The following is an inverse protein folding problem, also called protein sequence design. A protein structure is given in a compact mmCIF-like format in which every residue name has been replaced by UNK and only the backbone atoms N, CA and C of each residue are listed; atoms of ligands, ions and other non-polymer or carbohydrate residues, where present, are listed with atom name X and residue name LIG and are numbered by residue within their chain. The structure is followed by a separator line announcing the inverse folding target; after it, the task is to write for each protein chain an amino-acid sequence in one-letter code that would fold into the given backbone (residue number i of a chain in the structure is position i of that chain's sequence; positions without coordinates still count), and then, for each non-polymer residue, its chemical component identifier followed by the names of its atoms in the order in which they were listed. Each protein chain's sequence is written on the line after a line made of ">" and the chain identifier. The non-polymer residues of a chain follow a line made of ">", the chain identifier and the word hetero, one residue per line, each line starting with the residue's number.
data_IF_877813831464
#
_entry.id   IF_877813831464
#
_cell.length_a   1.000
_cell.length_b   1.000
_cell.length_c   1.000
_cell.angle_alpha   90.00
_cell.angle_beta   90.00
_cell.angle_gamma   90.00
#
_symmetry.space_group_name_H-M   'P 1'
#
loop_
_entity.id
_entity.type
_entity.pdbx_description
1 polymer ?
#
# COMPACT_ATOMS: atom_id res chain seq x y z
N UNK A 1 -29.33 53.00 55.01
CA UNK A 1 -29.19 51.40 55.56
C UNK A 1 -30.31 50.30 55.97
N UNK A 2 -31.56 50.75 56.47
CA UNK A 2 -32.60 50.56 57.08
C UNK A 2 -33.23 49.44 55.40
N UNK A 3 -33.45 50.26 54.82
CA UNK A 3 -34.21 49.75 53.24
C UNK A 3 -33.60 48.54 52.41
N UNK A 4 -32.01 48.79 52.67
CA UNK A 4 -30.97 47.32 51.74
C UNK A 4 -30.92 46.57 52.38
N UNK A 5 -31.50 46.18 54.08
CA UNK A 5 -31.36 44.99 54.52
C UNK A 5 -32.54 44.49 54.46
N UNK A 6 -33.81 45.16 54.42
CA UNK A 6 -35.67 44.95 53.90
C UNK A 6 -34.96 43.99 53.02
N UNK A 7 -34.54 44.33 51.32
CA UNK A 7 -34.57 43.64 50.09
C UNK A 7 -33.71 42.92 50.27
N UNK A 8 -32.57 42.65 50.98
CA UNK A 8 -31.82 41.49 50.77
C UNK A 8 -32.31 40.20 52.43
N UNK A 9 -33.21 40.53 52.90
CA UNK A 9 -33.84 39.40 53.44
C UNK A 9 -35.38 39.19 52.97
N UNK A 10 -35.82 39.91 52.21
CA UNK A 10 -37.08 39.25 51.16
C UNK A 10 -36.27 38.05 50.02
N UNK A 11 -35.56 38.11 49.49
CA UNK A 11 -34.74 37.61 48.73
C UNK A 11 -33.86 36.50 49.68
N UNK A 12 -33.68 36.47 51.10
CA UNK A 12 -32.83 35.69 51.69
C UNK A 12 -33.47 34.21 52.17
N UNK A 13 -33.51 33.10 51.29
CA UNK A 13 -34.12 31.89 51.35
C UNK A 13 -32.96 31.32 52.54
N UNK A 14 -33.55 31.13 53.64
CA UNK A 14 -32.40 30.35 54.56
C UNK A 14 -32.25 29.14 54.13
N UNK A 15 -30.65 28.82 54.27
CA UNK A 15 -30.40 27.69 54.12
C UNK A 15 -30.74 26.24 54.24
N UNK A 16 -31.85 26.27 55.00
CA UNK A 16 -33.24 25.08 55.11
C UNK A 16 -33.73 25.01 54.10
N UNK A 17 -34.85 25.89 53.79
CA UNK A 17 -35.38 25.86 52.57
C UNK A 17 -35.03 25.77 51.34
N UNK A 18 -33.58 25.54 50.87
CA UNK A 18 -32.93 25.41 49.71
C UNK A 18 -32.65 24.29 49.88
N UNK A 19 -32.86 23.20 50.77
CA UNK A 19 -31.90 21.68 51.16
C UNK A 19 -33.43 21.37 50.86
N UNK A 20 -34.42 21.72 51.24
CA UNK A 20 -36.20 20.80 51.61
C UNK A 20 -36.33 21.23 50.28
N UNK A 21 -36.43 22.28 49.28
CA UNK A 21 -36.51 22.28 47.69
C UNK A 21 -35.61 21.87 46.82
N UNK A 22 -34.52 20.95 47.21
CA UNK A 22 -33.50 20.02 46.89
C UNK A 22 -33.99 18.86 46.75
N UNK A 23 -34.31 18.40 48.31
CA UNK A 23 -34.83 17.05 48.48
C UNK A 23 -35.86 16.43 48.10
N UNK A 24 -37.18 17.19 47.79
CA UNK A 24 -38.07 17.48 47.12
C UNK A 24 -38.09 17.32 45.30
N UNK A 25 -37.20 18.06 45.22
CA UNK A 25 -36.66 17.75 43.58
C UNK A 25 -36.00 16.31 43.25
N UNK A 26 -35.53 15.89 44.18
CA UNK A 26 -34.10 14.74 44.16
C UNK A 26 -35.14 13.28 43.86
N UNK A 27 -36.12 13.86 45.20
CA UNK A 27 -37.25 12.52 45.89
C UNK A 27 -38.49 12.77 44.69
N UNK A 28 -38.67 13.78 43.59
CA UNK A 28 -39.77 13.83 42.63
C UNK A 28 -39.18 13.52 41.39
N UNK A 29 -37.93 13.32 41.10
CA UNK A 29 -37.21 12.92 40.17
C UNK A 29 -36.74 11.50 40.10
N UNK A 30 -36.46 10.92 41.21
CA UNK A 30 -36.48 9.44 41.46
C UNK A 30 -37.65 9.01 41.34
N UNK A 31 -38.99 8.96 41.55
CA UNK A 31 -39.93 8.70 41.63
C UNK A 31 -40.55 8.65 40.24
N UNK A 32 -40.08 9.97 39.21
CA UNK A 32 -40.58 9.50 37.66
C UNK A 32 -39.38 9.92 36.57
N UNK A 33 -38.29 9.02 37.08
CA UNK A 33 -37.45 8.71 36.50
C UNK A 33 -37.40 7.45 35.37
N UNK A 34 -37.20 7.56 34.33
CA UNK A 34 -37.36 6.07 33.59
C UNK A 34 -36.21 5.47 33.89
N UNK A 35 -35.18 5.63 34.39
CA UNK A 35 -34.04 5.29 34.98
C UNK A 35 -34.06 3.90 36.06
N UNK A 36 -34.65 2.54 35.43
CA UNK A 36 -35.03 1.53 35.83
C UNK A 36 -34.10 1.44 37.26
N UNK A 37 -34.97 1.18 38.83
CA UNK A 37 -34.27 0.97 39.59
C UNK A 37 -34.47 1.93 40.45
N UNK A 38 -34.52 3.73 39.86
CA UNK A 38 -34.56 4.83 40.91
C UNK A 38 -36.32 4.85 41.66
N UNK A 39 -37.18 4.51 40.89
CA UNK A 39 -38.87 4.47 41.44
C UNK A 39 -38.07 3.63 42.64
N UNK A 40 -37.82 2.30 42.53
CA UNK A 40 -37.63 1.30 44.08
C UNK A 40 -36.83 1.66 44.76
N UNK A 41 -36.26 2.51 44.67
CA UNK A 41 -35.81 3.25 45.91
C UNK A 41 -36.51 3.95 47.02
N UNK A 42 -37.36 4.90 45.98
CA UNK A 42 -38.08 5.14 46.53
C UNK A 42 -39.60 4.91 47.08
N UNK A 43 -40.00 3.74 46.36
CA UNK A 43 -40.66 2.84 46.75
C UNK A 43 -40.86 1.88 47.84
N UNK A 44 -39.19 1.52 48.43
CA UNK A 44 -38.83 0.53 49.56
C UNK A 44 -39.86 0.97 50.83
N UNK A 45 -40.04 0.04 50.98
CA UNK A 45 -40.95 0.60 52.43
C UNK A 45 -39.80 -0.36 53.77
N UNK A 46 -38.41 -0.69 53.21
CA UNK A 46 -37.88 -1.97 54.31
C UNK A 46 -36.57 -1.22 54.06
N UNK A 47 -35.82 -0.58 54.81
CA UNK A 47 -33.92 0.13 54.30
C UNK A 47 -33.32 -0.79 53.95
N UNK A 48 -33.68 -2.05 53.78
CA UNK A 48 -32.72 -2.95 53.22
C UNK A 48 -33.52 -3.25 51.73
N UNK A 49 -34.36 -3.08 51.66
CA UNK A 49 -34.67 -3.00 50.28
C UNK A 49 -33.99 -1.61 49.55
N UNK A 50 -34.37 -0.33 49.97
CA UNK A 50 -33.64 0.32 49.54
C UNK A 50 -32.31 0.57 49.26
N UNK A 51 -31.19 -0.08 50.26
CA UNK A 51 -30.37 -0.25 49.93
C UNK A 51 -30.03 -1.39 49.16
N UNK A 52 -30.29 -2.70 48.69
CA UNK A 52 -30.02 -3.39 47.65
C UNK A 52 -30.30 -2.81 46.60
N UNK A 53 -31.14 -2.11 46.26
CA UNK A 53 -31.89 -1.02 44.87
C UNK A 53 -31.02 0.32 44.47
N UNK A 54 -29.82 0.53 45.89
CA UNK A 54 -29.73 1.95 45.44
C UNK A 54 -27.98 1.30 45.19
N UNK A 55 -27.45 -0.04 45.42
CA UNK A 55 -25.68 -0.57 45.47
C UNK A 55 -26.59 -1.60 43.85
N UNK A 56 -27.77 -1.72 43.30
CA UNK A 56 -27.95 -2.23 41.86
C UNK A 56 -27.81 -1.34 41.15
N UNK A 57 -28.65 0.19 41.17
CA UNK A 57 -28.37 0.98 40.56
C UNK A 57 -27.15 1.84 40.35
N UNK A 58 -26.34 2.01 41.61
CA UNK A 58 -25.02 2.24 41.84
C UNK A 58 -23.86 1.72 40.53
N UNK A 59 -24.09 0.01 40.89
CA UNK A 59 -23.15 -1.16 40.44
C UNK A 59 -23.60 -0.65 38.76
N UNK A 60 -24.88 -0.22 38.54
CA UNK A 60 -25.17 -0.07 36.55
C UNK A 60 -24.26 0.62 36.04
N UNK A 61 -24.85 1.99 36.70
CA UNK A 61 -24.29 2.85 36.14
C UNK A 61 -22.23 3.00 36.11
N UNK A 62 -22.02 2.42 37.49
CA UNK A 62 -20.48 2.46 37.15
C UNK A 62 -20.33 1.05 36.10
N UNK A 63 -20.57 0.34 35.43
CA UNK A 63 -20.49 -0.59 35.01
C UNK A 63 -20.74 0.13 33.41
N UNK A 64 -21.65 0.77 32.88
CA UNK A 64 -21.84 1.08 31.97
C UNK A 64 -21.32 2.75 31.61
N UNK A 65 -20.58 3.09 32.43
CA UNK A 65 -19.44 4.34 32.38
C UNK A 65 -18.22 3.63 32.17
N UNK A 66 -17.73 2.65 32.65
CA UNK A 66 -16.98 1.65 32.60
C UNK A 66 -16.90 1.12 30.66
N UNK A 67 -17.80 0.49 30.43
CA UNK A 67 -18.23 0.09 28.98
C UNK A 67 -17.99 0.93 28.02
N UNK A 68 -18.93 2.08 28.36
CA UNK A 68 -18.57 3.43 27.50
C UNK A 68 -17.28 3.88 27.32
N UNK A 69 -16.61 4.16 28.22
CA UNK A 69 -14.97 4.26 28.29
C UNK A 69 -14.13 3.76 26.93
N UNK A 70 -14.53 2.15 27.65
CA UNK A 70 -13.67 1.32 26.88
C UNK A 70 -14.25 1.12 25.28
N UNK A 71 -15.35 1.43 25.04
CA UNK A 71 -16.01 1.47 23.50
C UNK A 71 -15.48 2.32 23.01
N UNK A 72 -15.92 3.83 23.93
CA UNK A 72 -14.84 5.36 23.35
C UNK A 72 -13.33 5.32 22.93
N UNK A 73 -12.54 4.47 23.73
CA UNK A 73 -11.01 4.44 23.36
C UNK A 73 -10.88 3.38 22.57
N UNK A 74 -11.36 2.37 22.07
CA UNK A 74 -11.55 1.27 21.11
C UNK A 74 -12.07 2.80 19.27
N UNK A 75 -12.85 2.90 19.52
CA UNK A 75 -13.46 4.22 18.68
C UNK A 75 -12.05 4.95 18.39
N UNK A 76 -11.67 5.76 19.04
CA UNK A 76 -10.67 6.56 18.77
C UNK A 76 -9.38 5.88 18.45
N UNK A 77 -8.97 5.12 19.28
CA UNK A 77 -7.63 4.65 19.50
C UNK A 77 -7.53 3.65 17.88
N UNK A 78 -8.59 3.26 17.97
CA UNK A 78 -8.82 1.58 16.70
C UNK A 78 -9.88 1.49 16.14
N UNK A 79 -10.03 2.41 15.42
CA UNK A 79 -11.75 2.24 14.48
C UNK A 79 -11.76 1.57 13.25
N UNK A 80 -10.18 1.08 12.62
CA UNK A 80 -10.26 0.39 11.55
C UNK A 80 -10.37 -1.55 11.89
N UNK A 81 -11.37 -2.65 10.94
CA UNK A 81 -11.13 -3.30 11.63
C UNK A 81 -11.00 -4.17 9.75
N UNK A 82 -10.44 -4.58 10.02
CA UNK A 82 -9.58 -5.42 8.57
C UNK A 82 -10.10 -7.33 8.46
N UNK A 83 -11.01 -7.08 7.74
CA UNK A 83 -11.45 -8.05 6.94
C UNK A 83 -10.96 -9.19 5.97
N UNK A 84 -10.62 -10.25 5.93
CA UNK A 84 -10.04 -10.95 4.68
C UNK A 84 -11.11 -11.40 4.27
N UNK A 85 -12.03 -11.34 3.13
CA UNK A 85 -12.47 -12.30 1.72
C UNK A 85 -11.50 -13.25 1.29
N UNK A 86 -11.96 -14.08 1.04
CA UNK A 86 -11.15 -15.50 0.21
C UNK A 86 -12.45 -15.71 -0.85
N UNK A 87 -12.34 -14.90 -1.61
CA UNK A 87 -13.17 -15.21 -2.86
C UNK A 87 -12.39 -15.92 -3.81
N UNK A 88 -11.90 -16.92 -4.19
CA UNK A 88 -10.82 -17.43 -4.88
C UNK A 88 -11.34 -17.83 -6.36
N UNK A 89 -12.28 -18.57 -5.75
CA UNK A 89 -13.01 -19.46 -6.96
C UNK A 89 -14.19 -18.97 -7.86
N UNK A 90 -14.47 -17.82 -7.61
CA UNK A 90 -15.24 -17.27 -8.33
C UNK A 90 -14.91 -16.53 -9.22
N UNK A 91 -13.66 -15.89 -9.93
CA UNK A 91 -13.17 -15.28 -10.86
C UNK A 91 -11.42 -15.74 -10.95
N UNK A 92 -11.40 -14.94 -12.14
CA UNK A 92 -10.22 -15.78 -12.98
C UNK A 92 -9.16 -14.51 -12.65
N UNK A 93 -7.71 -14.89 -11.76
CA UNK A 93 -6.88 -14.06 -11.29
C UNK A 93 -5.83 -13.63 -12.83
N UNK A 94 -5.40 -12.66 -12.26
CA UNK A 94 -4.34 -12.16 -13.50
C UNK A 94 -3.17 -12.79 -13.05
N UNK A 95 -2.15 -13.78 -13.83
CA UNK A 95 -1.15 -13.95 -13.77
C UNK A 95 -0.34 -12.87 -13.14
N UNK A 96 0.92 -13.03 -11.92
CA UNK A 96 1.83 -11.71 -11.69
C UNK A 96 2.71 -11.75 -12.74
N UNK A 97 3.13 -9.86 -12.96
CA UNK A 97 3.46 -9.71 -13.63
C UNK A 97 5.17 -10.06 -13.41
N UNK A 98 6.38 -10.69 -14.31
CA UNK A 98 7.68 -11.09 -14.05
C UNK A 98 8.34 -10.38 -14.61
N UNK A 99 9.63 -9.54 -14.40
CA UNK A 99 10.55 -9.06 -14.90
C UNK A 99 11.89 -9.66 -14.74
N UNK A 100 12.51 -9.58 -15.57
CA UNK A 100 13.67 -10.53 -16.16
C UNK A 100 14.86 -9.12 -16.79
N UNK A 101 15.72 -9.24 -16.11
CA UNK A 101 16.94 -8.10 -16.58
C UNK A 101 17.86 -9.29 -16.52
N UNK A 102 18.97 -9.15 -17.92
CA UNK A 102 20.26 -10.20 -18.54
C UNK A 102 21.03 -9.65 -17.62
N UNK A 103 22.27 -10.42 -16.87
CA UNK A 103 23.71 -9.51 -16.27
C UNK A 103 24.29 -9.00 -17.42
N UNK A 104 24.37 -10.02 -18.27
CA UNK A 104 25.38 -9.31 -19.18
C UNK A 104 24.32 -8.43 -20.56
N UNK A 105 24.60 -7.12 -19.98
CA UNK A 105 23.78 -5.94 -20.74
C UNK A 105 24.75 -5.89 -22.09
N UNK A 106 25.75 -6.61 -22.51
CA UNK A 106 26.72 -5.46 -23.83
C UNK A 106 26.71 -7.13 -24.60
N UNK A 107 27.16 -6.96 -25.76
CA UNK A 107 27.56 -8.16 -26.64
C UNK A 107 28.93 -7.54 -26.75
N UNK A 108 29.77 -7.90 -26.01
CA UNK A 108 31.39 -7.68 -25.70
C UNK A 108 31.92 -7.88 -27.65
N UNK A 109 32.00 -8.99 -28.09
CA UNK A 109 31.95 -9.59 -29.25
C UNK A 109 31.66 -8.51 -30.60
N UNK A 110 30.08 -7.89 -30.60
CA UNK A 110 29.67 -7.13 -31.47
C UNK A 110 30.20 -5.35 -31.40
N UNK A 111 30.84 -5.61 -30.11
CA UNK A 111 31.43 -4.21 -29.65
C UNK A 111 32.78 -4.19 -30.34
N UNK A 112 33.52 -5.29 -30.22
CA UNK A 112 34.55 -5.40 -30.29
C UNK A 112 34.96 -5.33 -32.30
N UNK A 113 33.73 -5.59 -32.90
CA UNK A 113 34.10 -6.09 -34.79
C UNK A 113 33.32 -4.39 -35.02
N UNK A 114 32.70 -3.77 -34.01
CA UNK A 114 32.88 -2.43 -34.38
C UNK A 114 33.48 -1.31 -34.42
N UNK A 115 34.32 -1.65 -33.17
CA UNK A 115 35.75 -0.94 -32.87
C UNK A 115 36.69 -1.58 -33.83
N UNK A 116 37.06 -2.65 -34.32
CA UNK A 116 37.69 -2.59 -35.70
C UNK A 116 37.51 -1.82 -36.66
N UNK A 117 36.35 -1.48 -37.28
CA UNK A 117 36.43 -0.77 -38.01
C UNK A 117 35.70 0.64 -38.23
N UNK A 118 35.36 0.93 -37.22
CA UNK A 118 35.06 2.57 -36.54
C UNK A 118 36.06 3.35 -36.56
N UNK A 119 36.24 4.80 -37.22
CA UNK A 119 37.01 5.73 -37.03
C UNK A 119 36.84 6.67 -35.78
N UNK A 120 37.11 5.93 -34.56
CA UNK A 120 36.90 6.39 -33.47
C UNK A 120 38.30 6.90 -32.91
N UNK A 121 38.42 8.00 -32.70
CA UNK A 121 39.87 8.29 -32.19
C UNK A 121 40.56 7.77 -31.29
N UNK A 122 39.63 7.24 -29.66
CA UNK A 122 40.20 6.59 -28.66
C UNK A 122 38.99 5.35 -28.81
N UNK A 123 39.48 4.22 -29.50
CA UNK A 123 38.37 3.27 -29.70
C UNK A 123 38.63 2.38 -27.95
N UNK A 124 39.80 2.60 -26.68
CA UNK A 124 39.62 2.20 -25.45
C UNK A 124 39.01 2.85 -24.56
N UNK A 125 39.26 4.17 -24.76
CA UNK A 125 38.23 4.72 -23.93
C UNK A 125 36.44 4.84 -24.49
N UNK A 126 36.21 4.50 -25.47
CA UNK A 126 35.02 4.46 -25.72
C UNK A 126 34.65 2.99 -25.44
N UNK A 127 35.31 1.86 -25.40
CA UNK A 127 35.10 0.87 -24.95
C UNK A 127 34.74 0.88 -23.06
N UNK A 128 35.58 1.57 -22.36
CA UNK A 128 35.67 1.58 -21.58
C UNK A 128 34.13 2.21 -20.97
N UNK A 129 34.00 3.53 -21.74
CA UNK A 129 32.47 4.22 -21.91
C UNK A 129 31.60 3.52 -21.38
N UNK A 130 30.83 2.70 -22.79
CA UNK A 130 30.08 1.48 -23.37
C UNK A 130 29.90 0.64 -22.02
N UNK A 131 31.15 0.12 -21.71
CA UNK A 131 31.01 -0.97 -20.58
C UNK A 131 30.92 -0.46 -18.65
N UNK A 132 31.22 1.08 -18.71
CA UNK A 132 30.78 1.70 -17.38
C UNK A 132 29.60 2.31 -17.48
N UNK A 133 28.62 2.64 -18.62
CA UNK A 133 27.49 3.11 -18.65
C UNK A 133 26.40 1.99 -18.73
N UNK A 134 26.97 0.59 -19.39
CA UNK A 134 26.13 -0.43 -19.57
C UNK A 134 25.72 -0.87 -17.73
N UNK A 135 26.57 -0.76 -16.97
CA UNK A 135 26.87 -1.36 -15.93
C UNK A 135 26.58 0.07 -14.82
N UNK A 136 25.90 1.05 -15.23
CA UNK A 136 25.51 2.46 -14.57
C UNK A 136 24.01 1.60 -13.90
N UNK A 137 23.84 1.57 -12.21
CA UNK A 137 22.85 1.44 -11.46
C UNK A 137 22.66 2.87 -10.89
N UNK A 138 21.15 2.88 -10.23
CA UNK A 138 21.43 4.01 -9.51
C UNK A 138 22.09 4.02 -8.25
N UNK A 139 22.75 3.35 -7.89
CA UNK A 139 24.39 3.32 -6.80
C UNK A 139 25.41 3.56 -7.01
N UNK A 140 26.19 3.48 -8.55
CA UNK A 140 27.13 3.79 -8.72
C UNK A 140 27.20 4.68 -10.10
N UNK A 141 26.18 5.50 -10.41
CA UNK A 141 26.12 6.54 -11.52
C UNK A 141 27.79 7.11 -11.71
N UNK A 142 28.33 7.61 -10.07
CA UNK A 142 29.44 8.44 -10.48
C UNK A 142 31.06 7.89 -10.79
N UNK A 143 30.56 6.43 -10.84
CA UNK A 143 31.85 5.45 -11.91
C UNK A 143 31.45 5.20 -13.24
N UNK A 144 30.73 5.96 -13.77
CA UNK A 144 31.01 6.08 -15.18
C UNK A 144 31.73 6.99 -15.90
N UNK A 145 32.47 6.38 -16.80
CA UNK A 145 33.25 6.95 -17.32
C UNK A 145 32.96 8.13 -18.56
N UNK A 146 33.49 9.40 -18.39
CA UNK A 146 32.42 9.82 -19.60
C UNK A 146 33.50 9.89 -21.57
N UNK A 147 33.13 10.15 -21.80
CA UNK A 147 33.24 10.13 -23.36
C UNK A 147 33.20 11.30 -23.95
N UNK A 148 33.81 12.50 -24.47
CA UNK A 148 33.65 14.08 -24.94
C UNK A 148 33.00 13.67 -26.37
N UNK A 149 33.12 12.55 -26.84
CA UNK A 149 32.41 12.98 -28.17
C UNK A 149 31.04 12.14 -28.57
N UNK A 150 30.32 11.80 -27.25
CA UNK A 150 28.93 10.64 -27.43
C UNK A 150 28.15 11.91 -26.63
N UNK A 151 26.99 12.39 -26.91
CA UNK A 151 26.02 13.22 -26.07
C UNK A 151 25.43 12.11 -25.43
N UNK A 152 25.22 13.08 -24.29
CA UNK A 152 23.73 12.24 -23.31
C UNK A 152 22.48 11.35 -24.30
N UNK A 153 22.47 12.27 -25.50
CA UNK A 153 20.86 12.02 -26.05
C UNK A 153 21.41 10.21 -26.96
N UNK A 154 22.52 9.79 -27.14
CA UNK A 154 22.92 9.05 -27.80
C UNK A 154 23.02 7.38 -27.28
N UNK A 155 23.27 7.93 -25.66
CA UNK A 155 23.50 6.75 -25.00
C UNK A 155 22.62 5.32 -25.01
N UNK A 156 21.27 5.79 -24.60
CA UNK A 156 20.28 4.63 -24.58
C UNK A 156 20.39 3.76 -25.99
N UNK A 157 20.42 4.92 -27.21
CA UNK A 157 21.13 4.22 -28.57
C UNK A 157 21.91 3.46 -28.82
N UNK A 158 23.21 3.67 -28.39
CA UNK A 158 24.54 3.11 -28.26
C UNK A 158 24.15 1.43 -27.43
N UNK A 159 23.48 1.95 -25.33
CA UNK A 159 23.30 0.51 -25.16
C UNK A 159 22.40 -0.50 -26.03
N UNK A 160 21.32 0.08 -26.90
CA UNK A 160 20.55 -0.76 -27.54
C UNK A 160 20.94 -1.49 -28.80
N UNK A 161 22.07 -0.37 -29.42
CA UNK A 161 22.35 -0.86 -30.73
C UNK A 161 23.55 -2.47 -30.24
N UNK A 162 24.47 -2.26 -29.04
CA UNK A 162 25.41 -3.37 -28.24
C UNK A 162 24.72 -4.34 -27.63
N UNK A 163 23.58 -4.31 -26.94
CA UNK A 163 23.20 -5.01 -25.64
C UNK A 163 23.40 -6.46 -26.02
N UNK A 164 23.40 -7.08 -25.60
CA UNK A 164 23.06 -8.73 -25.51
C UNK A 164 21.91 -9.28 -25.69
N UNK A 165 21.79 -9.69 -26.75
CA UNK A 165 20.65 -10.15 -27.35
C UNK A 165 20.08 -11.22 -26.42
N UNK A 166 19.27 -11.32 -25.54
CA UNK A 166 18.33 -11.86 -24.82
C UNK A 166 16.98 -11.88 -25.64
N UNK A 167 16.22 -13.14 -26.03
CA UNK A 167 15.43 -13.53 -26.85
C UNK A 167 14.94 -14.93 -25.85
N UNK A 168 14.50 -14.83 -24.45
CA UNK A 168 13.61 -15.61 -24.11
C UNK A 168 12.85 -16.07 -24.86
N UNK A 169 11.69 -17.39 -24.12
CA UNK A 169 10.59 -18.01 -24.35
C UNK A 169 10.16 -18.00 -23.63
N UNK A 170 8.70 -18.01 -22.91
CA UNK A 170 7.53 -18.01 -22.26
C UNK A 170 6.89 -19.35 -23.00
N UNK A 171 6.77 -20.56 -22.03
CA UNK A 171 6.38 -21.81 -22.11
C UNK A 171 4.87 -21.32 -20.70
N UNK A 172 4.05 -21.70 -20.99
CA UNK A 172 2.98 -21.80 -20.00
C UNK A 172 1.91 -22.97 -20.04
N UNK A 173 1.49 -23.02 -19.27
CA UNK A 173 -0.07 -24.38 -18.84
C UNK A 173 -1.10 -24.25 -19.42
N UNK A 174 -1.29 -22.72 -20.11
CA UNK A 174 -2.83 -22.37 -20.71
C UNK A 174 -2.93 -23.75 -21.78
N UNK A 175 -4.09 -23.50 -22.39
CA UNK A 175 -4.98 -24.40 -23.29
C UNK A 175 -4.87 -23.88 -24.93
N UNK A 176 -4.62 -22.52 -24.70
CA UNK A 176 -4.79 -22.02 -26.54
C UNK A 176 -2.84 -21.71 -26.71
N UNK A 177 -1.67 -22.32 -26.20
CA UNK A 177 -0.55 -22.80 -27.25
C UNK A 177 0.14 -21.15 -27.60
N UNK A 178 -0.56 -20.37 -27.18
CA UNK A 178 -0.24 -18.96 -27.30
C UNK A 178 1.12 -18.33 -26.73
N UNK A 179 2.21 -18.47 -27.97
CA UNK A 179 3.70 -18.14 -26.85
C UNK A 179 3.47 -16.82 -26.73
N UNK A 180 3.14 -16.74 -25.30
CA UNK A 180 3.42 -15.60 -24.09
C UNK A 180 4.57 -14.49 -24.32
N UNK A 181 4.56 -13.25 -25.26
CA UNK A 181 6.01 -13.13 -25.51
C UNK A 181 6.67 -11.88 -24.21
N UNK A 182 8.04 -11.71 -24.06
CA UNK A 182 8.54 -11.15 -23.17
C UNK A 182 8.56 -9.85 -23.67
N UNK A 183 7.85 -8.78 -23.10
CA UNK A 183 8.32 -7.24 -23.68
C UNK A 183 8.99 -6.55 -23.06
N UNK A 184 9.85 -5.71 -23.92
CA UNK A 184 11.15 -5.20 -23.26
C UNK A 184 10.88 -3.83 -22.13
N UNK A 185 11.25 -3.42 -21.25
CA UNK A 185 11.13 -2.70 -20.16
C UNK A 185 12.62 -1.85 -19.82
N UNK A 186 12.56 -0.60 -19.86
CA UNK A 186 13.91 0.11 -19.40
C UNK A 186 14.01 0.03 -17.79
N UNK A 187 14.59 -0.28 -16.78
CA UNK A 187 14.71 -0.22 -15.22
C UNK A 187 16.07 0.54 -15.11
N UNK A 188 15.85 0.81 -13.86
CA UNK A 188 17.57 1.22 -12.79
C UNK A 188 18.25 -0.14 -13.02
N UNK A 189 18.33 -1.12 -13.56
CA UNK A 189 19.25 -2.64 -13.72
C UNK A 189 19.33 -2.40 -15.28
N UNK A 190 18.87 -0.95 -16.12
CA UNK A 190 19.07 -1.31 -17.53
C UNK A 190 17.73 -1.95 -18.91
N UNK A 191 18.17 -2.29 -19.70
CA UNK A 191 17.67 -3.15 -20.58
C UNK A 191 16.96 -4.28 -19.86
N UNK A 192 15.67 -4.82 -19.24
CA UNK A 192 15.14 -5.33 -19.03
C UNK A 192 13.83 -5.94 -20.04
N UNK A 193 13.24 -7.02 -19.56
CA UNK A 193 12.18 -7.94 -20.22
C UNK A 193 11.24 -8.26 -19.20
N UNK A 194 9.67 -8.38 -19.42
CA UNK A 194 8.66 -8.36 -18.19
C UNK A 194 7.60 -9.27 -18.94
N UNK A 195 7.07 -10.06 -18.59
CA UNK A 195 6.28 -11.10 -18.76
C UNK A 195 5.06 -10.46 -17.85
N UNK A 196 3.46 -10.69 -18.75
CA UNK A 196 2.15 -10.00 -18.35
C UNK A 196 2.38 -9.11 -17.64
N UNK A 197 2.90 -8.05 -18.09
CA UNK A 197 3.22 -6.49 -17.86
C UNK A 197 2.44 -5.55 -18.69
N UNK A 198 1.44 -4.61 -18.81
CA UNK A 198 0.73 -3.98 -20.20
C UNK A 198 1.56 -2.68 -20.12
N UNK A 199 2.62 -2.31 -18.90
CA UNK A 199 3.43 -0.95 -18.60
C UNK A 199 4.77 -1.32 -19.29
N UNK A 200 5.26 -2.68 -19.46
CA UNK A 200 6.39 -2.73 -20.19
C UNK A 200 6.64 -2.42 -21.50
N UNK A 201 5.89 -2.17 -22.43
CA UNK A 201 5.87 -1.16 -23.72
C UNK A 201 5.66 -0.25 -23.33
N UNK A 202 4.79 1.13 -22.79
CA UNK A 202 5.42 2.65 -22.64
C UNK A 202 6.72 2.52 -21.49
N UNK A 203 7.49 1.75 -21.12
CA UNK A 203 8.57 1.70 -20.51
C UNK A 203 10.30 1.50 -21.77
N UNK A 204 10.09 1.14 -22.96
CA UNK A 204 10.56 0.55 -23.84
C UNK A 204 11.03 1.59 -24.63
N UNK A 205 12.50 1.43 -24.74
CA UNK A 205 13.35 2.60 -25.54
C UNK A 205 12.69 2.82 -27.12
N UNK A 206 12.27 1.77 -27.77
CA UNK A 206 11.22 2.08 -28.69
C UNK A 206 10.24 2.98 -28.73
N UNK A 207 9.32 3.44 -27.75
CA UNK A 207 7.92 3.42 -27.07
C UNK A 207 8.72 5.44 -26.81
N UNK A 208 9.84 5.20 -26.21
CA UNK A 208 10.05 6.76 -25.81
C UNK A 208 11.12 7.41 -26.75
N UNK A 209 11.53 6.93 -27.88
CA UNK A 209 12.85 7.41 -29.02
C UNK A 209 11.03 7.70 -30.14
N UNK A 210 9.92 7.15 -30.40
CA UNK A 210 8.85 7.51 -31.27
C UNK A 210 8.67 8.88 -30.38
N UNK A 211 8.76 9.37 -28.96
CA UNK A 211 8.03 10.92 -28.44
C UNK A 211 6.31 10.61 -28.39
N UNK A 212 5.78 9.79 -28.66
CA UNK A 212 4.26 9.68 -28.85
C UNK A 212 3.81 9.16 -27.35
N UNK A 213 2.89 9.76 -27.47
CA UNK A 213 2.11 9.67 -26.16
C UNK A 213 0.69 8.42 -26.48
N UNK A 214 0.64 8.33 -27.36
CA UNK A 214 -0.18 7.06 -27.90
C UNK A 214 -0.62 5.80 -26.88
N UNK A 215 -2.07 5.45 -27.20
CA UNK A 215 -2.08 4.13 -26.45
C UNK A 215 -1.85 2.84 -26.98
N UNK A 216 -0.86 2.45 -26.84
CA UNK A 216 -0.32 1.14 -27.35
C UNK A 216 -1.80 0.30 -27.74
N UNK A 217 -2.04 -0.68 -28.39
CA UNK A 217 -2.89 -2.05 -28.69
C UNK A 217 -2.28 -2.85 -27.16
N UNK A 218 -3.20 -2.89 -26.04
CA UNK A 218 -2.69 -4.17 -25.01
C UNK A 218 -3.25 -5.41 -25.66
N UNK A 219 -2.53 -6.70 -25.69
CA UNK A 219 -2.43 -7.82 -25.41
C UNK A 219 -2.88 -8.47 -24.49
N UNK A 220 -3.56 -9.13 -24.65
CA UNK A 220 -4.73 -10.12 -23.04
C UNK A 220 -3.45 -10.57 -22.36
N UNK A 221 -3.46 -10.44 -21.32
CA UNK A 221 -2.84 -10.86 -20.43
C UNK A 221 -3.09 -12.11 -19.67
N UNK A 222 -2.25 -12.77 -19.40
CA UNK A 222 -2.45 -14.60 -18.80
C UNK A 222 -2.88 -14.46 -17.63
N UNK A 223 -4.38 -14.76 -17.44
CA UNK A 223 -5.23 -15.00 -16.41
C UNK A 223 -5.49 -16.53 -15.83
N UNK A 224 -5.84 -17.02 -15.00
CA UNK A 224 -5.72 -18.33 -14.29
C UNK A 224 -7.29 -18.30 -13.20
N UNK A 225 -7.63 -19.51 -13.39
CA UNK A 225 -9.04 -19.90 -12.61
C UNK A 225 -8.04 -20.76 -11.64
N UNK A 226 -8.08 -20.70 -10.05
CA UNK A 226 -7.84 -21.84 -8.92
C UNK A 226 -7.96 -23.37 -9.28
N UNK A 227 -9.30 -23.62 -10.11
CA UNK A 227 -10.01 -24.54 -10.93
C UNK A 227 -8.76 -25.34 -11.84
N UNK A 228 -8.18 -25.13 -12.44
CA UNK A 228 -7.06 -25.12 -13.78
C UNK A 228 -6.19 -25.62 -13.05
N UNK A 229 -6.16 -26.31 -11.95
CA UNK A 229 -5.13 -27.03 -11.15
C UNK A 229 -3.40 -26.42 -11.11
N UNK A 230 -2.50 -26.83 -11.62
CA UNK A 230 -1.31 -26.34 -11.66
C UNK A 230 -1.27 -25.57 -12.59
N UNK A 231 -0.65 -24.33 -12.66
CA UNK A 231 0.07 -23.30 -13.42
C UNK A 231 1.11 -23.00 -13.37
N UNK A 232 2.56 -22.85 -14.16
CA UNK A 232 3.38 -22.38 -14.60
C UNK A 232 3.47 -21.63 -15.79
N UNK A 233 4.15 -20.84 -15.64
CA UNK A 233 5.23 -20.03 -16.57
C UNK A 233 6.15 -20.14 -16.31
N UNK A 234 6.68 -20.86 -17.46
CA UNK A 234 8.93 -21.22 -17.84
C UNK A 234 8.95 -20.50 -18.97
N UNK A 235 10.56 -19.93 -18.10
CA UNK A 235 11.42 -19.24 -19.39
C UNK A 235 12.38 -19.60 -19.79
N UNK A 236 12.46 -19.87 -21.02
CA UNK A 236 13.78 -20.92 -21.80
C UNK A 236 14.27 -20.07 -22.17
N UNK A 237 15.63 -20.54 -22.82
CA UNK A 237 16.65 -19.80 -23.52
C UNK A 237 17.53 -18.99 -23.31
N UNK A 238 17.52 -19.06 -21.49
CA UNK A 238 17.97 -18.27 -20.97
C UNK A 238 19.82 -18.99 -20.81
N UNK A 239 20.43 -18.23 -22.32
CA UNK A 239 21.76 -18.11 -22.21
C UNK A 239 22.78 -18.35 -20.84
N UNK A 240 22.10 -17.42 -19.86
CA UNK A 240 23.48 -16.96 -18.86
C UNK A 240 22.38 -17.73 -17.42
N UNK A 241 23.98 -18.00 -16.37
CA UNK A 241 23.50 -18.11 -15.23
C UNK A 241 22.97 -17.32 -14.39
N UNK A 242 22.01 -17.30 -13.71
CA UNK A 242 21.05 -16.72 -13.18
C UNK A 242 21.03 -17.19 -12.14
N UNK A 243 21.58 -15.90 -11.14
CA UNK A 243 21.55 -15.50 -9.85
C UNK A 243 20.33 -15.07 -9.28
N UNK A 244 19.73 -16.21 -8.17
CA UNK A 244 18.38 -15.96 -7.36
C UNK A 244 18.89 -14.78 -6.01
N UNK A 245 19.82 -13.73 -6.08
CA UNK A 245 19.76 -13.24 -4.92
C UNK A 245 19.08 -12.93 -3.79
N UNK A 246 18.88 -14.32 -3.04
CA UNK A 246 18.02 -14.10 -1.78
C UNK A 246 17.99 -12.87 -1.28
N UNK A 247 17.42 -12.11 -0.48
CA UNK A 247 17.59 -10.89 0.39
C UNK A 247 17.58 -11.56 1.65
#
# INVERSE_FOLDING_TARGET
>A
MIHALRSKLKNYVPPTRKLEMLLEFVASFFERSSIHGLPHIMAGHRPLETFIWSALVASAVYGAAVLSSVTLARYRDNPTVISMERDRFSWNTSFPAATVCPTDKINMASLDAYLENAEVKDKSGFREFLVSLSRAEYGNFESVVPYEEVKAEEYMGLLKKFQFRFRPTVTNSGLNGEQLSLMETVTEMGICYSFNSHLAAYNSFEYWKKGSWNLLPQNETFSLNPLDGEVFANVVNISSGFQVQGT
#
